data_IF_408855130074
#
_entry.id   IF_408855130074
#
_cell.length_a   1.000
_cell.length_b   1.000
_cell.length_c   1.000
_cell.angle_alpha   90.00
_cell.angle_beta   90.00
_cell.angle_gamma   90.00
#
_symmetry.space_group_name_H-M   'P 1'
#
loop_
_entity.id
_entity.type
_entity.pdbx_description
1 polymer ?
#
# COMPACT_ATOMS: atom_id res chain seq x y z
N UNK A 1 -36.93 6.84 -9.82
CA UNK A 1 -36.07 7.84 -9.48
C UNK A 1 -35.87 9.10 -10.56
N UNK A 2 -35.27 8.37 -11.68
CA UNK A 2 -35.35 9.54 -12.65
C UNK A 2 -36.52 10.27 -13.08
N UNK A 3 -37.45 9.84 -12.76
CA UNK A 3 -38.99 10.45 -12.95
C UNK A 3 -39.03 11.83 -12.08
N UNK A 4 -39.15 11.33 -10.78
CA UNK A 4 -39.52 12.31 -9.82
C UNK A 4 -38.03 13.55 -9.62
N UNK A 5 -37.14 13.08 -9.96
CA UNK A 5 -36.35 14.55 -10.16
C UNK A 5 -36.42 15.49 -11.51
N UNK A 6 -36.64 14.60 -12.37
CA UNK A 6 -37.44 15.78 -13.49
C UNK A 6 -38.78 16.54 -13.32
N UNK A 7 -39.75 16.02 -12.36
CA UNK A 7 -40.88 16.95 -11.68
C UNK A 7 -40.51 17.69 -10.77
N UNK A 8 -39.46 17.77 -10.08
CA UNK A 8 -38.92 18.85 -9.41
C UNK A 8 -38.23 20.04 -9.90
N UNK A 9 -37.33 20.02 -11.02
CA UNK A 9 -36.65 20.77 -11.85
C UNK A 9 -37.73 21.41 -12.51
N UNK A 10 -39.12 21.04 -12.57
CA UNK A 10 -40.26 22.16 -13.44
C UNK A 10 -41.29 22.30 -12.83
N UNK A 11 -40.92 22.24 -11.08
CA UNK A 11 -41.54 22.81 -10.70
C UNK A 11 -43.25 22.03 -10.27
N UNK A 12 -43.77 20.91 -10.44
CA UNK A 12 -44.92 20.47 -10.46
C UNK A 12 -45.14 19.35 -9.56
N UNK A 13 -44.14 19.46 -8.14
CA UNK A 13 -44.50 18.68 -7.15
C UNK A 13 -46.13 18.98 -6.73
N UNK A 14 -46.59 17.95 -6.39
CA UNK A 14 -47.69 18.05 -5.83
C UNK A 14 -47.93 18.19 -4.64
N UNK A 15 -49.24 19.17 -3.68
CA UNK A 15 -49.06 19.56 -2.38
C UNK A 15 -49.02 17.61 -1.36
N UNK A 16 -47.97 17.52 -0.34
CA UNK A 16 -48.41 16.62 0.30
C UNK A 16 -46.73 15.66 -0.22
N UNK A 17 -46.67 15.44 -1.21
CA UNK A 17 -45.17 14.62 -2.05
C UNK A 17 -43.81 15.24 -1.04
N UNK A 18 -43.65 14.71 -0.29
CA UNK A 18 -41.76 14.97 0.20
C UNK A 18 -41.08 13.97 -0.32
N UNK A 19 -39.31 14.70 -0.94
CA UNK A 19 -38.40 13.94 -1.55
C UNK A 19 -37.89 13.53 -0.64
N UNK A 20 -37.35 12.43 -0.63
CA UNK A 20 -36.33 11.78 0.49
C UNK A 20 -35.06 12.55 0.79
N UNK A 21 -34.55 12.05 1.95
CA UNK A 21 -33.56 13.39 2.90
C UNK A 21 -32.32 13.59 1.65
N UNK A 22 -31.84 12.51 0.68
CA UNK A 22 -30.90 12.38 -0.08
C UNK A 22 -31.16 13.22 -1.10
N UNK A 23 -32.11 14.04 -1.32
CA UNK A 23 -32.46 15.04 -2.66
C UNK A 23 -32.03 16.41 -2.23
N UNK A 24 -32.56 17.03 -0.70
CA UNK A 24 -32.72 18.01 0.01
C UNK A 24 -31.45 18.66 -0.16
N UNK A 25 -30.27 18.36 -0.50
CA UNK A 25 -29.30 19.21 -0.21
C UNK A 25 -28.50 19.55 -1.71
N UNK A 26 -29.40 19.36 -2.42
CA UNK A 26 -29.21 19.65 -4.09
C UNK A 26 -29.75 20.79 -4.44
N UNK A 27 -30.83 21.49 -3.80
CA UNK A 27 -31.57 22.49 -4.24
C UNK A 27 -31.07 23.96 -3.57
N UNK A 28 -30.11 24.35 -2.41
CA UNK A 28 -29.90 25.21 -1.80
C UNK A 28 -28.72 25.87 -2.36
N UNK A 29 -28.42 25.97 -3.61
CA UNK A 29 -27.04 26.63 -4.10
C UNK A 29 -27.53 27.25 -5.62
N UNK A 30 -28.23 28.59 -5.05
CA UNK A 30 -28.60 29.46 -6.24
C UNK A 30 -27.92 30.50 -5.69
N UNK A 31 -26.99 30.72 -6.83
CA UNK A 31 -26.30 31.98 -6.51
C UNK A 31 -24.95 32.36 -6.68
N UNK A 32 -23.72 31.47 -6.58
CA UNK A 32 -22.42 31.48 -6.81
C UNK A 32 -21.95 31.24 -7.76
N UNK A 33 -21.57 31.73 -8.96
CA UNK A 33 -20.86 31.55 -10.05
C UNK A 33 -19.80 30.27 -9.70
N UNK A 34 -20.28 28.95 -9.79
CA UNK A 34 -19.40 27.95 -9.89
C UNK A 34 -18.42 27.91 -10.80
N UNK A 35 -17.16 28.19 -10.65
CA UNK A 35 -16.04 28.29 -12.07
C UNK A 35 -16.00 27.12 -12.43
N UNK A 36 -16.82 27.22 -14.00
CA UNK A 36 -16.72 25.92 -14.85
C UNK A 36 -15.86 24.52 -14.43
N UNK A 37 -16.51 23.82 -13.91
CA UNK A 37 -16.10 22.59 -13.37
C UNK A 37 -15.37 22.29 -15.24
N UNK A 38 -13.86 22.66 -14.85
CA UNK A 38 -13.00 22.17 -16.69
C UNK A 38 -13.89 20.62 -16.65
N UNK A 39 -14.30 19.96 -17.79
CA UNK A 39 -14.29 18.94 -18.03
C UNK A 39 -12.66 18.25 -17.47
N UNK A 40 -12.33 17.51 -16.40
CA UNK A 40 -11.30 16.57 -16.48
C UNK A 40 -12.32 15.60 -17.15
N UNK A 41 -11.63 15.48 -18.32
CA UNK A 41 -11.60 13.88 -18.45
C UNK A 41 -11.35 13.57 -17.26
N UNK A 42 -11.81 12.31 -17.06
CA UNK A 42 -11.25 11.28 -16.00
C UNK A 42 -10.34 10.38 -16.17
N UNK A 43 -8.91 10.84 -15.94
CA UNK A 43 -7.70 10.54 -16.17
C UNK A 43 -7.61 9.83 -14.66
N UNK A 44 -7.70 8.41 -15.39
CA UNK A 44 -7.71 7.47 -14.21
C UNK A 44 -5.88 7.77 -13.97
N UNK A 45 -5.55 7.96 -12.44
CA UNK A 45 -4.14 8.27 -11.84
C UNK A 45 -4.34 7.42 -11.38
N UNK A 46 -2.86 6.67 -11.68
CA UNK A 46 -1.86 6.03 -10.48
C UNK A 46 -1.60 6.83 -9.49
N UNK A 47 -2.12 6.83 -7.91
CA UNK A 47 -1.54 7.50 -6.59
C UNK A 47 -0.20 7.51 -6.20
N UNK A 48 0.71 8.03 -6.80
CA UNK A 48 2.19 8.23 -5.86
C UNK A 48 1.99 8.46 -4.45
N UNK A 49 2.82 8.42 -4.08
CA UNK A 49 3.42 8.42 -2.50
C UNK A 49 4.65 7.99 -2.34
N UNK A 50 5.21 8.39 -1.01
CA UNK A 50 6.43 8.22 -0.45
C UNK A 50 6.32 7.64 0.81
N UNK A 51 7.28 6.49 0.99
CA UNK A 51 7.20 5.95 2.39
C UNK A 51 8.06 7.07 3.06
N UNK A 52 7.13 6.97 4.48
CA UNK A 52 7.18 8.29 4.87
C UNK A 52 8.75 8.78 5.73
N UNK A 53 9.06 7.27 6.09
CA UNK A 53 10.60 7.18 6.97
C UNK A 53 12.02 7.29 5.81
N UNK A 54 11.40 7.66 4.51
CA UNK A 54 12.46 8.09 3.34
C UNK A 54 12.48 9.41 3.29
N UNK A 55 11.44 10.45 3.66
CA UNK A 55 11.57 11.94 3.92
C UNK A 55 12.20 12.23 4.81
N UNK A 56 12.30 13.71 4.47
CA UNK A 56 13.14 14.43 5.88
C UNK A 56 12.46 13.91 7.15
N UNK A 57 13.20 13.47 8.43
CA UNK A 57 13.67 13.48 9.71
C UNK A 57 12.99 14.51 10.67
N UNK A 58 11.90 14.75 10.15
CA UNK A 58 11.34 16.21 10.94
C UNK A 58 9.43 15.13 11.90
N UNK A 59 9.34 16.20 12.61
CA UNK A 59 8.63 15.90 13.17
C UNK A 59 6.92 15.55 12.07
N UNK A 60 6.15 14.54 12.34
CA UNK A 60 4.80 14.29 11.62
C UNK A 60 4.56 15.55 11.12
N UNK A 61 3.97 16.72 11.83
CA UNK A 61 3.09 17.73 11.59
C UNK A 61 4.14 18.95 10.40
N UNK A 62 5.55 18.96 10.58
CA UNK A 62 6.57 19.66 9.57
C UNK A 62 6.47 18.66 8.54
N UNK A 63 6.80 17.25 8.81
CA UNK A 63 6.88 16.46 6.93
C UNK A 63 5.80 16.39 5.95
N UNK A 64 4.67 16.24 6.31
CA UNK A 64 3.54 16.04 6.17
C UNK A 64 3.38 17.07 4.88
N UNK A 65 3.69 18.43 5.24
CA UNK A 65 3.03 19.71 4.62
C UNK A 65 4.29 19.69 3.47
N UNK A 66 5.64 19.04 3.50
CA UNK A 66 6.74 18.97 2.55
C UNK A 66 6.76 17.83 1.56
N UNK A 67 5.80 16.84 1.97
CA UNK A 67 5.61 15.79 1.31
C UNK A 67 4.74 15.82 0.35
N UNK A 68 3.80 16.68 0.74
CA UNK A 68 2.63 17.88 -0.25
C UNK A 68 3.27 18.37 -1.48
N UNK A 69 4.01 19.57 -0.87
CA UNK A 69 4.88 20.02 -1.96
C UNK A 69 5.79 19.75 -2.62
N UNK A 70 6.12 18.11 -2.33
CA UNK A 70 6.96 17.73 -3.13
C UNK A 70 6.00 16.94 -4.29
N UNK A 71 4.53 16.84 -4.26
CA UNK A 71 3.87 16.46 -5.87
C UNK A 71 3.43 14.82 -4.94
N UNK A 72 3.67 14.40 -3.92
CA UNK A 72 3.01 13.24 -3.38
C UNK A 72 1.37 13.30 -2.78
N UNK A 73 0.91 12.38 -3.35
CA UNK A 73 -0.86 12.00 -2.93
C UNK A 73 -1.09 10.89 -1.39
N UNK A 74 -0.17 9.80 -1.21
CA UNK A 74 -0.32 9.47 -0.61
C UNK A 74 1.10 9.16 0.28
N UNK A 75 1.09 8.23 1.29
CA UNK A 75 2.67 7.19 1.70
C UNK A 75 1.86 6.09 2.62
N UNK A 76 3.39 5.66 2.59
CA UNK A 76 3.59 4.34 3.55
C UNK A 76 3.90 4.63 4.78
N UNK A 77 3.49 4.34 5.70
CA UNK A 77 3.20 4.57 7.10
C UNK A 77 3.94 3.60 8.09
N UNK A 78 4.91 3.16 8.46
CA UNK A 78 5.71 2.34 9.08
C UNK A 78 5.66 3.43 10.80
N UNK A 79 4.93 3.03 11.99
CA UNK A 79 5.11 3.58 12.81
C UNK A 79 6.29 3.66 13.54
N UNK A 80 6.76 2.47 13.58
CA UNK A 80 8.25 2.10 14.12
C UNK A 80 9.05 3.00 13.54
N UNK A 81 9.15 3.24 12.23
CA UNK A 81 10.44 3.96 11.31
C UNK A 81 9.64 5.61 11.33
N UNK A 82 8.50 5.62 11.09
CA UNK A 82 8.46 7.38 10.89
C UNK A 82 8.01 7.62 11.92
N UNK A 83 7.61 7.44 13.00
CA UNK A 83 6.97 7.80 14.40
C UNK A 83 7.80 7.96 15.48
N UNK A 84 9.50 8.33 15.67
CA UNK A 84 9.96 7.21 16.88
C UNK A 84 9.58 7.85 18.07
N UNK A 85 9.20 9.02 18.23
CA UNK A 85 9.09 9.65 19.72
C UNK A 85 7.31 9.74 20.00
N UNK A 86 6.94 8.22 19.94
CA UNK A 86 5.62 8.11 19.99
C UNK A 86 6.44 6.13 20.37
N UNK A 87 6.24 5.55 21.67
CA UNK A 87 6.05 3.79 21.01
C UNK A 87 5.21 3.21 20.65
N UNK A 88 6.01 2.19 19.78
CA UNK A 88 5.18 1.06 18.82
C UNK A 88 4.52 0.00 19.80
N UNK A 89 3.65 0.27 20.72
CA UNK A 89 3.26 -0.99 21.08
C UNK A 89 1.76 -1.20 21.19
N UNK A 90 1.23 -2.34 21.74
CA UNK A 90 -0.60 -2.16 21.26
C UNK A 90 -1.31 -1.23 22.28
N UNK A 91 -0.72 -0.71 23.42
CA UNK A 91 -1.43 -0.18 24.24
C UNK A 91 -1.49 1.74 23.92
N UNK A 92 -0.36 1.63 23.17
CA UNK A 92 -0.56 3.66 22.30
C UNK A 92 -1.76 3.60 21.17
N UNK A 93 -1.79 2.32 20.57
CA UNK A 93 -2.57 2.27 19.46
C UNK A 93 -4.05 2.63 19.86
N UNK A 94 -4.62 3.93 20.32
CA UNK A 94 -5.87 4.11 20.92
C UNK A 94 -6.63 4.89 19.94
N UNK A 95 -8.36 4.83 19.50
CA UNK A 95 -8.66 6.03 18.83
C UNK A 95 -8.28 7.15 18.91
N UNK A 96 -7.96 8.01 20.22
CA UNK A 96 -7.65 9.01 20.45
C UNK A 96 -6.62 9.02 19.35
N UNK A 97 -5.35 8.38 19.35
CA UNK A 97 -4.26 8.50 18.41
C UNK A 97 -4.50 8.60 16.78
N UNK A 98 -5.33 7.09 16.97
CA UNK A 98 -5.73 7.25 15.12
C UNK A 98 -6.25 8.56 14.71
N UNK A 99 -7.08 9.43 15.42
CA UNK A 99 -7.96 10.64 14.99
C UNK A 99 -7.16 11.40 14.79
N UNK A 100 -6.21 11.55 15.71
CA UNK A 100 -5.14 12.75 15.38
C UNK A 100 -4.34 12.60 14.40
N UNK A 101 -3.82 11.07 13.83
CA UNK A 101 -2.80 11.22 12.60
C UNK A 101 -3.58 10.99 11.62
N UNK A 102 -4.71 10.74 11.46
CA UNK A 102 -5.67 11.09 10.21
C UNK A 102 -6.20 12.51 10.07
N UNK A 103 -6.21 13.47 11.12
CA UNK A 103 -6.19 14.86 11.09
C UNK A 103 -5.09 15.48 10.43
N UNK A 104 -4.15 14.78 10.92
CA UNK A 104 -2.74 15.09 10.33
C UNK A 104 -2.51 15.07 8.86
N UNK A 105 -3.16 14.09 8.64
CA UNK A 105 -2.99 13.28 6.94
C UNK A 105 -3.76 14.35 5.85
N UNK A 106 -4.99 14.38 6.61
CA UNK A 106 -6.25 14.99 5.91
C UNK A 106 -6.07 16.44 5.54
N UNK A 107 -5.39 17.06 6.20
CA UNK A 107 -5.09 18.24 6.54
C UNK A 107 -4.18 19.13 5.76
N UNK A 108 -3.74 18.03 5.34
CA UNK A 108 -1.84 18.01 4.43
C UNK A 108 -2.66 17.39 2.98
N UNK A 109 -4.01 16.72 2.69
CA UNK A 109 -4.21 16.54 1.55
C UNK A 109 -3.53 15.06 1.19
N UNK A 110 -3.04 14.00 1.62
CA UNK A 110 -2.18 12.55 1.94
C UNK A 110 -3.09 12.02 2.45
N UNK A 111 -3.19 11.00 1.22
CA UNK A 111 -4.02 9.30 2.01
C UNK A 111 -2.94 8.63 2.83
N UNK A 112 -3.42 7.76 3.99
CA UNK A 112 -2.36 6.92 4.14
C UNK A 112 -2.53 5.39 3.17
N UNK A 113 -1.54 5.40 2.23
CA UNK A 113 -1.87 4.04 1.29
C UNK A 113 -2.26 2.52 2.16
N UNK A 114 -0.81 2.79 2.92
CA UNK A 114 -0.71 1.60 3.78
C UNK A 114 0.31 1.98 4.98
N UNK A 115 -0.61 0.78 6.08
CA UNK A 115 0.47 0.67 7.51
C UNK A 115 0.91 -0.24 7.63
N UNK A 116 2.30 0.17 7.79
CA UNK A 116 3.48 -0.93 7.82
C UNK A 116 3.69 -1.64 8.66
N UNK A 117 3.75 -3.20 9.04
CA UNK A 117 3.93 -3.92 10.32
C UNK A 117 4.86 -5.23 9.75
N UNK A 118 6.23 -5.31 9.53
CA UNK A 118 7.08 -5.88 9.55
C UNK A 118 7.16 -6.77 10.63
N UNK A 119 6.87 -8.10 11.00
CA UNK A 119 7.23 -9.02 12.06
C UNK A 119 6.92 -10.22 11.19
N UNK A 120 8.17 -11.25 12.30
CA UNK A 120 8.01 -12.63 11.79
C UNK A 120 6.56 -13.50 12.07
N UNK A 121 6.10 -13.59 11.00
CA UNK A 121 5.02 -14.50 11.41
C UNK A 121 5.13 -16.17 11.34
N UNK A 122 6.72 -16.51 10.80
CA UNK A 122 7.46 -17.59 11.10
C UNK A 122 8.20 -18.09 12.03
N UNK A 123 8.15 -17.01 13.17
CA UNK A 123 9.08 -17.15 14.33
C UNK A 123 9.07 -18.75 14.98
N UNK A 124 10.22 -19.12 15.37
CA UNK A 124 10.20 -20.39 16.17
C UNK A 124 10.00 -20.59 17.08
N UNK A 125 9.80 -19.73 18.28
CA UNK A 125 9.75 -19.15 19.61
C UNK A 125 7.89 -19.20 19.40
N UNK A 126 6.94 -19.72 20.53
CA UNK A 126 6.03 -19.55 20.36
C UNK A 126 5.49 -18.23 21.19
N UNK A 127 5.96 -17.89 22.34
CA UNK A 127 5.82 -16.85 23.31
C UNK A 127 6.07 -15.80 21.98
N UNK A 128 7.19 -15.53 21.65
CA UNK A 128 7.51 -14.68 20.43
C UNK A 128 6.42 -14.51 19.45
N UNK A 129 5.92 -15.14 18.75
CA UNK A 129 5.16 -15.72 17.73
C UNK A 129 3.86 -15.21 18.32
N UNK A 130 3.27 -15.20 19.09
CA UNK A 130 1.76 -14.81 20.37
C UNK A 130 2.33 -13.54 20.02
N UNK A 131 3.14 -12.87 20.56
CA UNK A 131 3.37 -11.28 21.20
C UNK A 131 3.55 -10.46 19.52
N UNK A 132 4.14 -11.36 18.80
CA UNK A 132 3.62 -10.79 17.33
C UNK A 132 2.49 -10.73 16.39
N UNK A 133 1.71 -11.49 16.76
CA UNK A 133 0.40 -11.69 16.70
C UNK A 133 -0.60 -10.74 17.27
N UNK A 134 -0.65 -10.70 18.43
CA UNK A 134 -1.13 -9.58 19.47
C UNK A 134 -0.48 -8.02 18.78
N UNK A 135 0.74 -7.76 18.29
CA UNK A 135 1.41 -6.99 17.43
C UNK A 135 0.28 -6.66 16.30
N UNK A 136 0.03 -7.48 15.51
CA UNK A 136 -0.78 -7.86 14.30
C UNK A 136 -2.38 -7.34 14.58
N UNK A 137 -2.99 -7.75 15.53
CA UNK A 137 -4.27 -7.33 15.94
C UNK A 137 -4.46 -5.84 16.21
N UNK A 138 -3.30 -5.64 17.32
CA UNK A 138 -3.41 -4.11 17.42
C UNK A 138 -3.57 -3.20 16.08
N UNK A 139 -2.03 -3.81 15.18
CA UNK A 139 -2.34 -2.56 13.67
C UNK A 139 -3.39 -2.61 13.25
N UNK A 140 -4.08 -3.96 13.20
CA UNK A 140 -5.37 -4.20 12.19
C UNK A 140 -6.39 -3.02 12.51
N UNK A 141 -6.84 -3.32 14.28
CA UNK A 141 -7.53 -2.65 14.95
C UNK A 141 -7.19 -0.95 14.71
N UNK A 142 -5.94 -0.83 14.59
CA UNK A 142 -5.40 0.85 14.52
C UNK A 142 -5.80 1.53 12.91
N UNK A 143 -5.30 0.54 11.55
CA UNK A 143 -5.77 1.24 10.79
C UNK A 143 -6.86 1.05 10.56
N UNK A 144 -8.13 0.11 11.26
CA UNK A 144 -9.96 0.71 11.03
C UNK A 144 -10.15 1.81 11.14
N UNK A 145 -9.52 1.92 12.59
CA UNK A 145 -10.10 3.37 13.51
C UNK A 145 -9.19 4.32 12.71
N UNK A 146 -7.93 4.25 12.09
CA UNK A 146 -7.21 5.31 11.55
C UNK A 146 -7.87 5.68 9.68
N UNK A 147 -8.27 4.88 9.23
CA UNK A 147 -9.08 5.05 8.04
C UNK A 147 -8.33 4.60 7.09
N UNK A 148 -7.49 3.82 7.11
CA UNK A 148 -6.26 3.27 6.59
C UNK A 148 -6.59 1.90 5.91
N UNK A 149 -7.05 1.69 4.87
CA UNK A 149 -7.94 -0.02 4.35
C UNK A 149 -6.56 -0.78 4.43
N UNK A 150 -5.70 -0.39 4.92
CA UNK A 150 -4.74 -1.46 4.29
C UNK A 150 -3.36 -1.43 5.77
N UNK A 151 -3.46 -3.00 6.23
CA UNK A 151 -1.71 -3.10 6.57
C UNK A 151 -0.71 -4.14 5.80
N UNK A 152 0.48 -3.64 5.59
CA UNK A 152 1.41 -4.18 4.60
C UNK A 152 2.52 -4.92 5.75
N UNK A 153 2.63 -6.13 4.87
CA UNK A 153 3.98 -7.12 6.35
C UNK A 153 4.94 -8.42 4.40
N UNK A 154 5.93 -8.50 5.15
CA UNK A 154 6.87 -9.11 4.43
C UNK A 154 6.58 -10.45 5.08
N UNK A 155 7.19 -12.02 4.93
CA UNK A 155 6.37 -12.62 5.02
C UNK A 155 7.42 -14.05 5.81
N UNK A 156 8.32 -13.41 6.16
CA UNK A 156 9.64 -13.27 7.38
C UNK A 156 10.58 -14.55 6.85
N UNK A 157 11.01 -15.57 8.29
CA UNK A 157 12.02 -16.40 8.16
C UNK A 157 11.75 -17.15 9.19
N UNK A 158 12.13 -18.89 8.51
CA UNK A 158 11.86 -19.47 10.03
C UNK A 158 13.18 -19.84 10.98
N UNK A 159 13.33 -18.56 11.04
CA UNK A 159 14.43 -18.32 12.31
C UNK A 159 14.09 -17.03 13.09
N UNK A 160 14.64 -16.98 14.28
CA UNK A 160 14.42 -15.90 14.95
C UNK A 160 15.10 -14.39 15.04
N UNK A 161 16.26 -14.62 13.96
CA UNK A 161 16.57 -13.40 13.64
C UNK A 161 15.94 -12.64 12.14
N UNK A 162 15.16 -13.52 11.29
CA UNK A 162 14.21 -12.58 10.39
C UNK A 162 15.51 -12.36 9.49
N UNK A 163 16.31 -13.36 9.16
CA UNK A 163 17.13 -13.36 7.74
C UNK A 163 17.25 -15.12 7.32
N UNK A 164 17.46 -14.41 5.99
CA UNK A 164 17.47 -15.23 5.23
C UNK A 164 18.03 -17.06 5.56
N UNK A 165 17.68 -17.87 5.15
CA UNK A 165 18.29 -19.06 5.84
C UNK A 165 18.06 -20.29 4.73
N UNK A 166 18.27 -21.47 4.10
CA UNK A 166 18.27 -22.11 3.45
C UNK A 166 16.40 -22.46 3.70
N UNK A 167 16.35 -23.06 4.41
CA UNK A 167 14.79 -23.65 5.17
C UNK A 167 13.58 -22.69 4.55
N UNK A 168 14.20 -21.24 3.83
CA UNK A 168 12.84 -20.63 3.38
C UNK A 168 12.34 -20.84 2.55
N UNK A 169 13.05 -21.54 1.81
CA UNK A 169 12.77 -22.45 0.50
C UNK A 169 11.84 -23.53 0.77
N UNK A 170 11.89 -24.14 2.04
CA UNK A 170 11.03 -25.37 2.12
C UNK A 170 9.70 -25.23 2.05
N UNK A 171 8.64 -26.10 2.18
CA UNK A 171 7.71 -26.45 1.95
C UNK A 171 6.89 -26.36 3.50
N UNK A 172 7.65 -26.98 4.23
CA UNK A 172 7.49 -26.66 5.71
C UNK A 172 7.69 -25.54 6.43
N UNK A 173 8.60 -24.58 6.22
CA UNK A 173 8.26 -22.91 5.63
C UNK A 173 7.03 -22.75 5.96
N UNK A 174 6.47 -22.56 4.28
CA UNK A 174 5.61 -21.83 3.58
C UNK A 174 4.59 -22.69 4.54
N UNK A 175 4.18 -23.97 4.81
CA UNK A 175 3.07 -24.22 6.07
C UNK A 175 2.92 -23.72 7.27
N UNK A 176 3.92 -23.42 7.55
CA UNK A 176 4.14 -22.75 9.00
C UNK A 176 3.68 -20.90 9.26
N UNK A 177 4.09 -20.40 8.16
CA UNK A 177 3.97 -19.28 7.25
C UNK A 177 2.29 -18.82 7.51
N UNK A 178 1.76 -20.13 6.89
CA UNK A 178 0.39 -19.92 6.47
C UNK A 178 -0.16 -20.42 7.66
N UNK A 179 -0.26 -21.38 8.44
CA UNK A 179 -0.77 -21.75 9.69
C UNK A 179 -0.65 -20.92 10.63
N UNK A 180 0.33 -19.89 10.66
CA UNK A 180 0.52 -18.54 11.58
C UNK A 180 -0.55 -17.22 11.18
N UNK A 181 -0.53 -17.45 10.26
CA UNK A 181 -1.24 -16.26 9.35
C UNK A 181 -2.45 -15.98 9.03
N UNK A 182 -3.06 -17.52 8.82
CA UNK A 182 -4.20 -17.60 8.93
C UNK A 182 -5.45 -16.77 10.41
N UNK A 183 -4.34 -16.57 11.44
CA UNK A 183 -5.65 -15.91 12.42
C UNK A 183 -5.65 -14.53 12.50
N UNK A 184 -3.94 -14.04 11.88
CA UNK A 184 -4.08 -12.27 11.36
C UNK A 184 -4.71 -12.14 10.12
N UNK A 185 -5.25 -12.89 9.16
CA UNK A 185 -6.39 -12.87 8.39
C UNK A 185 -7.78 -12.80 8.69
N UNK A 186 -8.04 -13.37 9.73
CA UNK A 186 -9.46 -13.35 10.19
C UNK A 186 -9.17 -12.49 11.04
N UNK A 187 -8.50 -11.43 11.62
CA UNK A 187 -8.79 -10.66 12.69
C UNK A 187 -8.83 -9.14 11.41
N UNK A 188 -7.87 -9.31 10.25
CA UNK A 188 -8.74 -8.21 9.29
C UNK A 188 -9.84 -8.31 8.40
N UNK A 189 -10.23 -9.63 8.45
CA UNK A 189 -11.75 -9.48 8.04
C UNK A 189 -12.68 -9.11 9.04
N UNK A 190 -12.47 -9.47 10.06
CA UNK A 190 -13.49 -8.72 11.63
C UNK A 190 -13.42 -7.48 11.45
N UNK A 191 -12.51 -6.30 10.67
CA UNK A 191 -12.29 -5.26 11.08
C UNK A 191 -12.10 -4.35 9.78
N UNK A 192 -12.91 -5.08 8.68
CA UNK A 192 -12.80 -4.64 7.11
C UNK A 192 -11.46 -4.09 6.69
N UNK A 193 -10.21 -4.43 6.89
CA UNK A 193 -9.32 -3.95 6.79
C UNK A 193 -8.43 -5.22 5.44
N UNK A 194 -8.07 -4.77 5.07
CA UNK A 194 -6.78 -5.45 3.69
C UNK A 194 -5.63 -5.72 4.58
N UNK A 195 -5.12 -6.89 4.42
CA UNK A 195 -3.78 -7.44 5.17
C UNK A 195 -3.08 -7.47 3.71
N UNK A 196 -1.82 -7.10 2.80
CA UNK A 196 -0.89 -7.13 2.02
C UNK A 196 0.00 -8.32 2.21
N UNK A 197 0.74 -8.96 1.84
CA UNK A 197 1.86 -9.55 1.56
C UNK A 197 2.65 -8.91 0.71
N UNK A 198 3.95 -9.04 1.29
CA UNK A 198 4.84 -8.25 -0.03
C UNK A 198 5.96 -10.09 -0.02
N UNK A 199 5.68 -10.16 -1.09
CA UNK A 199 6.47 -11.31 -1.76
C UNK A 199 8.17 -10.82 -1.70
N UNK A 200 9.25 -11.09 -1.32
CA UNK A 200 10.28 -11.08 -1.30
C UNK A 200 11.20 -12.29 -1.59
N UNK A 201 12.24 -11.91 -2.27
CA UNK A 201 13.37 -13.31 -2.84
C UNK A 201 14.20 -13.91 -1.79
N UNK A 202 14.00 -13.21 -0.60
CA UNK A 202 15.01 -13.56 0.31
C UNK A 202 14.07 -14.10 1.77
N UNK A 203 12.66 -13.99 1.45
CA UNK A 203 11.89 -14.12 2.55
C UNK A 203 11.03 -15.86 2.35
N UNK A 204 9.84 -16.22 2.95
CA UNK A 204 9.38 -17.79 2.88
C UNK A 204 8.33 -17.63 1.77
N UNK A 205 7.69 -16.49 1.39
CA UNK A 205 7.26 -15.97 -0.05
C UNK A 205 8.39 -15.23 -0.71
N UNK A 206 9.33 -16.37 -1.81
CA UNK A 206 10.10 -15.52 -2.50
C UNK A 206 9.83 -15.12 -4.07
N UNK A 207 8.57 -15.72 -4.34
CA UNK A 207 7.91 -15.45 -5.53
C UNK A 207 6.75 -15.16 -5.68
N UNK A 208 5.94 -15.70 -7.23
CA UNK A 208 4.82 -15.15 -7.44
C UNK A 208 3.86 -16.06 -7.29
N UNK A 209 4.48 -17.45 -7.29
CA UNK A 209 4.09 -19.11 -7.23
C UNK A 209 3.73 -19.10 -6.16
N UNK A 210 4.99 -19.25 -5.09
CA UNK A 210 4.80 -18.90 -3.37
C UNK A 210 3.49 -18.24 -2.74
N UNK A 211 3.78 -16.82 -3.30
CA UNK A 211 2.46 -15.74 -3.12
C UNK A 211 1.06 -16.33 -3.41
N UNK A 212 0.67 -16.89 -4.84
CA UNK A 212 -0.74 -17.79 -4.85
C UNK A 212 -1.11 -18.54 -4.27
N UNK A 213 -0.03 -19.68 -3.73
CA UNK A 213 -0.18 -20.61 -2.89
C UNK A 213 -0.61 -20.44 -1.46
N UNK A 214 -0.22 -19.12 -0.88
CA UNK A 214 -0.76 -18.45 0.54
C UNK A 214 -2.35 -18.08 0.64
N UNK A 215 -2.35 -17.49 -1.25
CA UNK A 215 -3.91 -16.64 -1.26
C UNK A 215 -4.78 -17.85 -1.52
N UNK A 216 -4.61 -18.89 -2.32
CA UNK A 216 -5.11 -19.98 -2.66
C UNK A 216 -5.76 -20.37 -1.27
N UNK A 217 -4.05 -21.12 -0.73
CA UNK A 217 -4.40 -21.73 1.04
C UNK A 217 -5.04 -20.81 1.58
N UNK A 218 -5.41 -20.02 2.44
CA UNK A 218 -6.19 -18.97 2.87
C UNK A 218 -7.84 -18.50 2.43
N UNK A 219 -7.58 -18.30 1.50
CA UNK A 219 -9.13 -18.35 0.71
C UNK A 219 -10.00 -16.82 0.81
N UNK A 220 -9.26 -15.87 1.74
CA UNK A 220 -9.84 -14.64 1.95
C UNK A 220 -9.92 -13.40 1.05
N UNK A 221 -11.09 -12.69 0.51
CA UNK A 221 -10.68 -11.31 -0.23
C UNK A 221 -9.61 -9.96 0.83
N UNK A 222 -9.92 -10.52 1.75
CA UNK A 222 -9.10 -9.59 3.15
C UNK A 222 -7.29 -9.67 2.88
N UNK A 223 -6.63 -10.99 2.27
CA UNK A 223 -5.88 -11.26 1.92
C UNK A 223 -5.55 -10.96 0.42
N UNK A 224 -4.47 -9.90 0.32
CA UNK A 224 -4.14 -9.01 -0.84
C UNK A 224 -2.12 -9.13 -1.15
N UNK A 225 -2.02 -8.55 -2.33
CA UNK A 225 -0.14 -8.67 -2.60
C UNK A 225 -0.24 -7.25 -2.73
N UNK A 226 0.81 -6.99 -1.92
CA UNK A 226 2.15 -5.42 -1.95
C UNK A 226 2.53 -5.89 -3.06
N UNK A 227 3.01 -5.42 -4.13
CA UNK A 227 3.92 -5.81 -5.12
C UNK A 227 5.06 -4.94 -5.33
N UNK A 228 6.26 -5.70 -4.75
CA UNK A 228 7.37 -4.90 -5.36
C UNK A 228 7.79 -5.71 -6.26
N UNK A 229 8.05 -5.37 -7.56
CA UNK A 229 9.20 -6.02 -8.56
C UNK A 229 10.25 -6.13 -8.56
N UNK A 230 11.15 -4.95 -7.46
CA UNK A 230 12.63 -5.61 -7.19
C UNK A 230 13.04 -6.16 -5.94
N UNK A 231 11.74 -6.51 -5.56
CA UNK A 231 11.92 -7.29 -4.38
C UNK A 231 11.58 -9.07 -4.91
N UNK A 232 11.41 -9.02 -5.79
CA UNK A 232 11.20 -10.83 -6.71
C UNK A 232 12.92 -10.93 -7.28
N UNK A 233 13.48 -9.91 -7.51
CA UNK A 233 14.94 -10.08 -8.13
C UNK A 233 15.86 -10.63 -7.06
N UNK A 234 17.15 -11.34 -7.90
CA UNK A 234 18.48 -11.52 -7.12
C UNK A 234 19.40 -11.24 -8.58
N UNK A 235 20.50 -11.89 -7.80
CA UNK A 235 21.83 -12.48 -9.38
C UNK A 235 21.17 -13.05 -10.37
N UNK A 236 20.52 -14.04 -10.07
CA UNK A 236 19.97 -15.36 -11.01
C UNK A 236 19.10 -14.68 -12.03
N UNK A 237 18.19 -14.34 -11.95
CA UNK A 237 17.10 -13.49 -12.38
C UNK A 237 16.80 -12.35 -12.86
N UNK A 238 17.59 -11.40 -12.45
CA UNK A 238 17.83 -9.92 -12.84
C UNK A 238 17.70 -9.59 -14.43
N UNK A 239 18.60 -10.51 -15.33
CA UNK A 239 19.19 -10.34 -16.27
C UNK A 239 17.14 -10.56 -17.16
N UNK A 240 16.68 -11.25 -16.83
CA UNK A 240 15.50 -11.76 -17.06
C UNK A 240 13.95 -11.06 -16.25
N UNK A 241 13.93 -9.87 -15.76
CA UNK A 241 13.23 -9.05 -15.28
C UNK A 241 11.90 -9.24 -15.73
N UNK A 242 12.06 -8.63 -16.73
CA UNK A 242 10.88 -8.64 -17.46
C UNK A 242 9.28 -9.94 -17.64
N UNK A 243 10.40 -11.07 -17.62
CA UNK A 243 9.71 -12.25 -17.23
C UNK A 243 8.86 -12.42 -15.99
N UNK A 244 9.77 -12.15 -14.59
CA UNK A 244 9.92 -12.15 -13.43
C UNK A 244 8.09 -11.29 -12.86
N UNK A 245 8.54 -10.47 -13.61
CA UNK A 245 7.06 -9.57 -13.43
C UNK A 245 5.90 -9.85 -14.30
N UNK A 246 5.87 -9.92 -15.89
CA UNK A 246 4.90 -10.71 -16.13
C UNK A 246 4.62 -11.86 -15.64
N UNK A 247 4.99 -13.45 -15.20
CA UNK A 247 4.61 -14.10 -14.30
C UNK A 247 3.85 -13.52 -12.71
N UNK A 248 4.30 -12.23 -12.15
CA UNK A 248 4.43 -11.90 -11.25
C UNK A 248 2.66 -11.36 -11.66
N UNK A 249 2.85 -10.65 -12.36
CA UNK A 249 1.34 -9.92 -12.78
C UNK A 249 0.36 -10.95 -13.05
N UNK A 250 0.58 -12.06 -14.15
CA UNK A 250 -0.54 -13.01 -14.45
C UNK A 250 -0.70 -13.91 -13.45
N UNK A 251 0.16 -14.27 -12.21
CA UNK A 251 -0.56 -14.61 -11.17
C UNK A 251 -0.92 -14.05 -10.21
N UNK A 252 -0.98 -12.90 -9.87
CA UNK A 252 -1.24 -12.11 -8.82
C UNK A 252 -2.06 -10.63 -9.47
N UNK A 253 -2.16 -10.31 -10.42
CA UNK A 253 -2.47 -9.08 -11.01
C UNK A 253 -3.81 -8.95 -10.36
N UNK A 254 -5.19 -9.54 -10.39
CA UNK A 254 -6.47 -9.43 -9.64
C UNK A 254 -6.21 -9.06 -7.82
N UNK A 255 -5.42 -9.98 -7.34
CA UNK A 255 -4.60 -9.60 -5.77
C UNK A 255 -3.66 -8.49 -5.52
N UNK A 256 -3.83 -7.71 -6.55
CA UNK A 256 -2.21 -6.72 -5.96
C UNK A 256 -3.39 -5.51 -5.72
N UNK A 257 -3.42 -4.64 -4.72
CA UNK A 257 -3.90 -4.18 -4.13
C UNK A 257 -3.24 -2.67 -3.77
N UNK A 258 -1.35 -2.55 -3.90
CA UNK A 258 -0.98 -1.86 -3.96
C UNK A 258 0.42 -2.00 -4.46
N UNK A 259 1.28 -0.89 -5.01
CA UNK A 259 2.49 -1.02 -5.75
C UNK A 259 3.91 -0.57 -4.95
N UNK A 260 4.96 -0.89 -4.65
CA UNK A 260 6.28 0.02 -4.33
C UNK A 260 6.78 0.21 -5.78
N UNK A 261 7.74 0.87 -6.06
CA UNK A 261 8.38 1.24 -6.67
C UNK A 261 9.69 1.87 -5.89
N UNK A 262 10.91 1.08 -6.60
CA UNK A 262 12.13 1.01 -6.30
C UNK A 262 13.28 0.82 -7.33
N UNK A 263 14.67 0.82 -7.36
CA UNK A 263 15.29 0.14 -8.61
C UNK A 263 16.23 -0.43 -7.38
N UNK A 264 17.22 -1.22 -8.41
CA UNK A 264 18.65 -1.75 -7.51
C UNK A 264 19.63 -1.35 -8.33
N UNK A 265 21.14 -1.50 -7.71
CA UNK A 265 22.33 -1.51 -7.84
C UNK A 265 23.09 -2.82 -8.08
N UNK A 266 23.76 -3.36 -8.90
CA UNK A 266 24.66 -4.68 -8.96
C UNK A 266 25.61 -4.00 -8.07
N UNK A 267 25.93 -4.91 -7.00
CA UNK A 267 27.42 -4.92 -6.12
C UNK A 267 28.25 -5.80 -6.84
N UNK A 268 29.44 -5.32 -7.01
CA UNK A 268 30.44 -5.64 -7.82
C UNK A 268 30.75 -7.10 -6.49
N UNK A 269 31.13 -6.65 -5.28
CA UNK A 269 31.37 -7.29 -4.51
C UNK A 269 30.44 -8.06 -3.54
N UNK A 270 30.33 -9.72 -4.04
CA UNK A 270 29.63 -11.13 -3.09
C UNK A 270 27.86 -10.72 -3.97
N UNK A 271 27.55 -10.09 -5.44
CA UNK A 271 26.53 -10.55 -6.44
C UNK A 271 25.01 -10.82 -5.90
N UNK A 272 25.28 -9.37 -4.99
CA UNK A 272 23.59 -8.79 -4.70
C UNK A 272 23.51 -7.58 -5.03
N UNK A 273 22.30 -7.28 -5.05
CA UNK A 273 20.94 -6.05 -5.80
C UNK A 273 21.47 -5.61 -4.20
N UNK A 274 21.43 -4.07 -4.47
CA UNK A 274 21.51 -3.40 -3.13
C UNK A 274 20.24 -1.92 -3.98
N UNK A 275 18.97 -2.00 -3.12
CA UNK A 275 17.53 -1.23 -2.80
C UNK A 275 18.18 0.21 -3.57
N UNK A 276 17.99 1.25 -4.32
CA UNK A 276 17.82 2.34 -4.78
C UNK A 276 16.57 2.86 -5.31
N UNK A 277 16.33 4.41 -4.61
CA UNK A 277 15.19 4.85 -5.50
C UNK A 277 14.81 4.58 -6.90
N UNK A 278 13.69 4.92 -7.50
CA UNK A 278 13.36 4.72 -8.60
C UNK A 278 13.62 5.92 -9.87
N UNK A 279 14.54 4.53 -11.07
CA UNK A 279 15.08 5.63 -11.57
C UNK A 279 16.80 6.49 -11.33
N UNK A 280 16.94 5.66 -10.64
CA UNK A 280 18.60 5.60 -10.08
C UNK A 280 20.06 4.42 -9.71
N UNK A 281 18.76 3.40 -10.75
CA UNK A 281 20.09 2.19 -10.87
C UNK A 281 19.53 1.57 -12.10
N UNK A 282 19.39 0.27 -12.23
CA UNK A 282 19.75 -0.90 -13.37
C UNK A 282 18.17 -1.53 -13.75
N UNK A 283 17.11 -0.54 -13.30
CA UNK A 283 15.83 -1.27 -13.09
C UNK A 283 15.58 -0.62 -15.01
N UNK A 284 15.54 0.66 -15.50
CA UNK A 284 15.69 1.18 -16.58
C UNK A 284 14.46 1.33 -16.90
N UNK A 285 13.09 0.54 -16.74
CA UNK A 285 12.19 0.69 -17.21
C UNK A 285 10.86 0.03 -16.30
N UNK A 286 9.95 1.00 -16.36
CA UNK A 286 8.80 0.04 -15.41
C UNK A 286 7.53 -0.02 -15.99
N UNK A 287 7.56 0.45 -17.78
CA UNK A 287 6.37 1.07 -18.18
C UNK A 287 5.12 -0.96 -18.60
N UNK A 288 5.90 -1.85 -17.94
CA UNK A 288 5.08 -3.47 -17.53
C UNK A 288 4.34 -2.73 -16.80
N UNK A 289 4.58 -2.59 -15.48
CA UNK A 289 4.24 -2.28 -14.15
C UNK A 289 3.23 -1.41 -14.49
N UNK A 290 3.51 -0.09 -14.75
CA UNK A 290 2.88 0.86 -15.01
C UNK A 290 1.83 1.04 -16.37
N UNK A 291 2.10 0.01 -17.11
CA UNK A 291 0.70 -0.21 -18.03
C UNK A 291 -0.40 -1.28 -17.34
N UNK A 292 0.42 -2.19 -16.92
CA UNK A 292 -0.56 -3.06 -15.83
C UNK A 292 -1.59 -2.72 -14.59
N UNK A 293 -0.75 -1.10 -14.10
CA UNK A 293 -1.60 -0.45 -13.16
C UNK A 293 -2.42 0.27 -13.74
N UNK A 294 -2.26 1.21 -15.18
CA UNK A 294 -3.13 1.98 -15.65
C UNK A 294 -4.06 1.32 -16.36
N UNK A 295 -4.21 0.08 -16.70
CA UNK A 295 -5.34 -0.56 -17.33
C UNK A 295 -6.35 -1.33 -16.68
N UNK A 296 -6.05 -2.34 -15.25
CA UNK A 296 -6.45 -2.94 -14.49
C UNK A 296 -6.75 -2.64 -12.81
N UNK A 297 -5.72 -1.43 -13.13
CA UNK A 297 -6.17 -0.90 -11.62
C UNK A 297 -6.03 0.74 -11.24
N UNK A 298 -7.08 1.29 -11.88
CA UNK A 298 -6.61 2.75 -12.14
C UNK A 298 -7.09 2.87 -10.42
N UNK A 299 -6.57 4.34 -10.02
CA UNK A 299 -6.75 4.46 -9.06
C UNK A 299 -5.89 4.26 -7.83
N UNK A 300 -5.32 2.90 -8.02
CA UNK A 300 -4.06 2.02 -6.83
C UNK A 300 -3.03 3.30 -6.66
N UNK A 301 -2.57 2.60 -5.33
CA UNK A 301 -1.37 3.10 -4.31
C UNK A 301 -0.38 2.52 -4.98
N UNK A 302 0.82 3.83 -5.35
CA UNK A 302 2.16 3.22 -5.58
C UNK A 302 2.75 4.29 -4.30
N UNK A 303 3.90 3.67 -3.92
CA UNK A 303 4.31 4.19 -3.04
C UNK A 303 6.00 4.29 -3.48
N UNK A 304 6.94 4.85 -3.58
CA UNK A 304 8.10 5.05 -3.80
C UNK A 304 9.05 4.66 -2.50
N UNK A 305 10.19 3.52 -2.52
CA UNK A 305 10.66 3.66 -1.49
C UNK A 305 12.26 3.13 -1.88
N UNK A 306 13.06 3.47 -0.98
CA UNK A 306 14.70 3.66 -0.40
C UNK A 306 15.12 5.08 -1.55
N UNK A 307 14.24 6.09 -1.42
CA UNK A 307 14.48 7.46 -1.42
C UNK A 307 14.76 8.15 -0.60
N UNK A 308 15.61 9.52 -1.19
CA UNK A 308 16.25 10.33 -0.16
C UNK A 308 15.21 11.60 0.03
N UNK A 309 15.68 12.39 0.52
CA UNK A 309 14.67 13.55 0.67
C UNK A 309 15.22 14.45 -0.79
N UNK A 310 16.41 14.53 -1.29
CA UNK A 310 16.79 15.17 -2.18
C UNK A 310 16.76 14.43 -3.72
N UNK A 311 16.57 13.03 -3.60
CA UNK A 311 16.20 12.40 -4.79
C UNK A 311 14.90 12.01 -5.31
N UNK A 312 13.71 12.70 -4.26
CA UNK A 312 12.43 11.86 -4.43
C UNK A 312 11.54 12.07 -5.19
N UNK A 313 11.72 13.74 -5.41
CA UNK A 313 10.84 14.55 -6.85
C UNK A 313 11.64 14.14 -8.03
N UNK A 314 12.87 13.83 -8.39
CA UNK A 314 13.47 12.93 -9.83
C UNK A 314 12.71 11.73 -9.79
N UNK A 315 13.08 11.02 -8.39
CA UNK A 315 12.23 9.47 -9.11
C UNK A 315 10.69 9.67 -9.11
N UNK A 316 10.10 10.48 -8.50
CA UNK A 316 8.38 10.72 -8.82
C UNK A 316 8.27 11.41 -10.24
N UNK A 317 8.88 12.36 -10.82
CA UNK A 317 8.99 12.90 -12.59
C UNK A 317 9.37 11.76 -13.41
N UNK A 318 10.50 10.67 -12.92
CA UNK A 318 10.82 9.48 -13.53
C UNK A 318 10.04 8.68 -13.45
N UNK A 319 9.19 8.07 -12.71
CA UNK A 319 7.56 7.67 -12.70
C UNK A 319 6.97 8.06 -13.55
N UNK A 320 6.38 9.22 -13.06
CA UNK A 320 4.84 10.15 -13.89
C UNK A 320 5.55 10.36 -15.15
N UNK A 321 6.72 10.64 -16.20
CA UNK A 321 6.86 10.31 -16.92
C UNK A 321 6.81 9.27 -17.95
N UNK A 322 7.22 7.90 -17.35
CA UNK A 322 6.87 6.81 -17.80
C UNK A 322 5.08 6.21 -17.99
N UNK A 323 4.69 7.00 -16.78
CA UNK A 323 3.13 7.00 -17.01
C UNK A 323 2.48 7.51 -17.87
N UNK A 324 2.68 8.54 -18.14
CA UNK A 324 2.49 9.39 -19.46
C UNK A 324 2.58 8.49 -20.78
N UNK A 325 3.93 7.82 -21.02
CA UNK A 325 4.33 7.17 -22.22
C UNK A 325 3.78 5.74 -22.20
N UNK A 326 2.76 5.46 -21.15
CA UNK A 326 2.05 4.15 -21.05
C UNK A 326 0.54 4.03 -21.91
#
# INVERSE_FOLDING_TARGET
MARLTRAAEQGKLRPGQRLPLFCRDILVYNGANIPALREKEDVFMIQFGLRLHDAEKLPLEQVLPLVRQKGFTCAHMALSKSLKEVPNTPGVLTPGYALYLRHQFEKNGIDIAVLGNYLNLAHPDADALHAIQEKYYAHIRFASLLGCGMVGTETGAPNAEYKFCPECRSDAALSTFIKNFKPVVRCAEQYGVTIAIEPVVKHIVYDAKRARTVLDEIGSPNLQILFDPVNLLNMENVDRREEVFAEAIELLGKDIAMIHFKDFLRKDAGGQLAATGAGQGGMGDYRTILRFAKQEKPYIFATLENTTPENSVQCLQYLQKQYDEC
#
